data_IF_480012063080
#
_entry.id   IF_480012063080
#
_cell.length_a   1.000
_cell.length_b   1.000
_cell.length_c   1.000
_cell.angle_alpha   90.00
_cell.angle_beta   90.00
_cell.angle_gamma   90.00
#
_symmetry.space_group_name_H-M   'P 1'
#
loop_
_entity.id
_entity.type
_entity.pdbx_description
1 polymer ?
#
# COMPACT_ATOMS: atom_id res chain seq x y z
N UNK A 1 -6.38 -4.13 11.27
CA UNK A 1 -5.70 -4.36 12.58
C UNK A 1 -4.59 -5.01 12.80
N UNK A 2 -3.32 -5.09 12.76
CA UNK A 2 -2.19 -6.14 13.10
C UNK A 2 -2.18 -6.77 14.81
N UNK A 3 -2.03 -7.41 15.76
CA UNK A 3 -1.52 -7.39 16.68
C UNK A 3 -0.43 -7.67 16.86
N UNK A 4 0.36 -7.81 15.75
CA UNK A 4 2.10 -8.55 15.86
C UNK A 4 3.10 -7.25 15.93
N UNK A 5 2.06 -6.21 15.01
CA UNK A 5 2.71 -4.48 14.87
C UNK A 5 2.08 -3.50 15.31
N UNK A 6 2.67 -2.50 15.61
CA UNK A 6 1.81 -1.42 16.12
C UNK A 6 1.23 -0.18 14.74
N UNK A 7 2.34 -0.21 14.13
CA UNK A 7 0.99 0.23 12.62
C UNK A 7 0.23 -0.49 11.70
N UNK A 8 -0.71 0.00 11.41
CA UNK A 8 -1.99 -0.02 11.04
C UNK A 8 -1.97 -1.44 10.04
N UNK A 9 -2.41 -2.06 9.09
CA UNK A 9 -2.03 -2.69 8.24
C UNK A 9 -2.78 -2.28 6.91
N UNK A 10 -2.75 -2.23 5.49
CA UNK A 10 -3.67 -1.81 4.59
C UNK A 10 -4.14 -3.39 3.60
N UNK A 11 -5.04 -3.69 3.29
CA UNK A 11 -5.36 -5.00 2.14
C UNK A 11 -5.46 -4.36 1.16
N UNK A 12 -4.78 -4.87 0.14
CA UNK A 12 -4.50 -4.19 -1.23
C UNK A 12 -5.10 -5.18 -1.86
N UNK A 13 -5.53 -4.83 -3.17
CA UNK A 13 -6.83 -5.88 -4.26
C UNK A 13 -5.37 -5.19 -5.42
N UNK A 14 -4.89 -6.30 -6.42
CA UNK A 14 -4.19 -6.13 -7.21
C UNK A 14 -5.14 -6.28 -8.47
N UNK A 15 -4.69 -5.35 -9.93
CA UNK A 15 -5.85 -6.07 -10.60
C UNK A 15 -5.62 -7.38 -10.94
N UNK A 16 -4.99 -7.96 -11.21
CA UNK A 16 -4.94 -9.52 -10.98
C UNK A 16 -5.38 -10.67 -9.89
N UNK A 17 -6.03 -9.82 -9.31
CA UNK A 17 -6.73 -10.56 -8.11
C UNK A 17 -6.10 -11.39 -7.00
N UNK A 18 -4.92 -11.10 -6.89
CA UNK A 18 -3.98 -11.41 -5.89
C UNK A 18 -4.21 -10.14 -4.54
N UNK A 19 -4.62 -10.73 -3.38
CA UNK A 19 -4.48 -9.90 -2.11
C UNK A 19 -3.46 -9.88 -1.34
N UNK A 20 -2.78 -8.60 -1.15
CA UNK A 20 -1.44 -8.76 -0.13
C UNK A 20 -2.00 -7.52 1.34
N UNK A 21 -1.49 -7.32 2.41
CA UNK A 21 -1.38 -6.91 2.89
C UNK A 21 0.23 -5.93 3.09
N UNK A 22 -0.14 -4.70 3.36
CA UNK A 22 0.64 -3.53 3.69
C UNK A 22 0.87 -2.70 4.57
N UNK A 23 1.80 -1.90 5.27
CA UNK A 23 1.86 -1.50 6.15
C UNK A 23 0.89 0.18 5.81
N UNK A 24 0.25 0.49 6.16
CA UNK A 24 -0.95 1.32 6.25
C UNK A 24 0.10 2.80 5.79
N UNK A 25 0.67 3.17 5.06
CA UNK A 25 1.04 4.62 5.04
C UNK A 25 0.04 5.63 5.46
N UNK A 26 0.65 6.72 6.78
CA UNK A 26 -0.03 8.12 6.92
C UNK A 26 -0.97 8.74 5.59
N UNK A 27 -1.77 8.86 5.80
CA UNK A 27 -3.17 9.44 4.76
C UNK A 27 -3.31 8.75 3.62
N UNK A 28 -3.59 7.77 3.77
CA UNK A 28 -4.18 6.49 2.60
C UNK A 28 -5.73 6.68 3.35
N UNK A 29 -6.63 6.76 2.40
CA UNK A 29 -8.02 6.31 2.25
C UNK A 29 -8.14 5.19 1.62
N UNK A 30 -9.17 4.53 2.32
CA UNK A 30 -10.13 3.20 1.44
C UNK A 30 -10.49 3.77 -0.21
N UNK A 31 -9.74 3.10 -1.13
CA UNK A 31 -10.28 3.33 -2.42
C UNK A 31 -8.97 3.75 -3.16
N UNK A 32 -8.45 4.54 -2.37
CA UNK A 32 -6.58 5.11 -2.96
C UNK A 32 -6.59 3.86 -4.10
N UNK A 33 -5.69 4.29 -4.94
CA UNK A 33 -4.97 3.64 -5.75
C UNK A 33 -3.57 3.92 -5.54
N UNK A 34 -2.64 2.47 -5.74
CA UNK A 34 -1.22 2.62 -5.02
C UNK A 34 -0.68 2.29 -6.27
N UNK A 35 0.80 2.43 -6.47
CA UNK A 35 1.32 1.61 -7.56
C UNK A 35 2.75 1.37 -7.34
N UNK A 36 3.69 0.37 -7.47
CA UNK A 36 4.87 -0.26 -7.62
C UNK A 36 5.79 -0.45 -8.54
N UNK A 37 6.50 0.37 -8.54
CA UNK A 37 7.60 0.31 -9.56
C UNK A 37 8.44 1.70 -9.76
N UNK A 38 9.57 1.78 -11.23
CA UNK A 38 10.00 2.73 -11.32
C UNK A 38 9.60 3.80 -12.09
N UNK A 39 8.14 3.68 -12.53
CA UNK A 39 7.32 4.63 -13.28
C UNK A 39 6.11 4.88 -11.78
N UNK A 40 6.40 4.58 -11.20
CA UNK A 40 5.31 5.61 -10.32
C UNK A 40 5.40 6.85 -9.59
N UNK A 41 4.88 7.28 -9.02
CA UNK A 41 4.28 8.46 -8.93
C UNK A 41 4.66 8.67 -7.44
N UNK A 42 5.78 10.04 -7.17
CA UNK A 42 6.08 10.21 -5.44
C UNK A 42 4.83 10.88 -4.80
N UNK A 43 4.22 9.49 -4.00
CA UNK A 43 2.68 10.04 -3.81
C UNK A 43 2.65 8.94 -2.64
N UNK A 44 1.97 9.19 -1.30
CA UNK A 44 1.79 8.21 -0.19
C UNK A 44 1.08 7.17 -0.37
N UNK A 45 2.29 5.74 -0.13
CA UNK A 45 1.83 4.18 -0.43
C UNK A 45 2.39 4.08 -1.92
N UNK A 46 2.60 4.29 -2.68
CA UNK A 46 3.57 4.21 -3.73
C UNK A 46 4.83 3.75 -3.30
N UNK A 47 5.57 2.83 -3.94
CA UNK A 47 7.25 2.60 -3.68
C UNK A 47 7.97 2.34 -5.18
N UNK A 48 9.15 2.97 -5.11
CA UNK A 48 10.08 3.37 -6.62
C UNK A 48 11.35 2.76 -4.96
N UNK A 49 12.51 2.50 -7.01
CA UNK A 49 13.32 1.66 -6.48
C UNK A 49 14.54 3.45 -6.21
N UNK A 50 15.22 2.80 -5.30
CA UNK A 50 16.01 4.13 -4.81
C UNK A 50 17.35 4.45 -6.09
#
# INVERSE_FOLDING_TARGET
YDPNRNAYISLINYVDGEKRYILHARGMRVGDVITSGSEASVSNGNALPL
#
